data_IF_708831189800
#
_entry.id   IF_708831189800
#
_cell.length_a   1.000
_cell.length_b   1.000
_cell.length_c   1.000
_cell.angle_alpha   90.00
_cell.angle_beta   90.00
_cell.angle_gamma   90.00
#
_symmetry.space_group_name_H-M   'P 1'
#
loop_
_entity.id
_entity.type
_entity.pdbx_description
1 polymer ?
#
# COMPACT_ATOMS: atom_id res chain seq x y z
N UNK A 1 5.23 -18.47 -4.77
CA UNK A 1 4.26 -19.32 -4.95
C UNK A 1 3.40 -19.01 -6.22
N UNK A 2 3.72 -19.64 -7.43
CA UNK A 2 3.10 -19.42 -8.79
C UNK A 2 1.72 -18.70 -8.36
N UNK A 3 1.32 -17.67 -9.04
CA UNK A 3 0.38 -16.60 -8.74
C UNK A 3 0.02 -16.23 -7.51
N UNK A 4 0.84 -16.16 -6.86
CA UNK A 4 0.83 -14.77 -5.55
C UNK A 4 1.05 -13.79 -5.57
N UNK A 5 0.05 -12.81 -5.22
CA UNK A 5 0.38 -11.52 -5.90
C UNK A 5 0.16 -10.47 -4.42
N UNK A 6 0.54 -9.10 -4.26
CA UNK A 6 -0.23 -7.93 -3.79
C UNK A 6 -0.59 -7.18 -4.25
N UNK A 7 -1.62 -6.76 -3.68
CA UNK A 7 -2.85 -5.75 -4.33
C UNK A 7 -2.45 -4.24 -3.58
N UNK A 8 -2.12 -3.17 -4.48
CA UNK A 8 -2.43 -1.68 -3.78
C UNK A 8 -4.00 -1.28 -4.24
N UNK A 9 -4.59 -1.13 -3.05
CA UNK A 9 -6.03 -0.67 -4.07
C UNK A 9 -6.46 0.69 -3.50
N UNK A 10 -6.78 1.80 -4.34
CA UNK A 10 -6.86 3.16 -4.11
C UNK A 10 -8.08 3.31 -3.33
N UNK A 11 -8.29 3.91 -2.21
CA UNK A 11 -9.26 3.87 -1.09
C UNK A 11 -10.14 5.23 -2.14
N UNK A 12 -11.55 5.21 -1.74
CA UNK A 12 -12.44 5.82 -2.50
C UNK A 12 -12.42 7.14 -1.86
N UNK A 13 -12.57 8.52 -2.61
CA UNK A 13 -12.30 9.45 -2.05
C UNK A 13 -11.28 10.19 -0.81
N UNK A 14 -10.11 9.34 -1.28
CA UNK A 14 -9.04 9.69 -0.82
C UNK A 14 -8.13 10.83 -1.24
N UNK A 15 -8.99 11.38 -2.43
CA UNK A 15 -7.67 12.08 -3.61
C UNK A 15 -8.11 11.36 -4.83
N UNK A 16 -7.33 12.65 -6.31
CA UNK A 16 -7.67 12.41 -7.36
C UNK A 16 -7.54 10.53 -7.81
N UNK A 17 -6.96 9.70 -6.92
CA UNK A 17 -6.70 8.76 -7.35
C UNK A 17 -8.18 7.72 -7.01
N UNK A 18 -8.92 8.34 -6.21
CA UNK A 18 -10.11 7.62 -5.68
C UNK A 18 -11.51 8.12 -6.20
N UNK A 19 -11.27 8.51 -7.50
CA UNK A 19 -12.46 9.45 -7.78
C UNK A 19 -13.59 8.29 -8.67
N UNK A 20 -12.49 7.45 -9.65
CA UNK A 20 -13.26 6.12 -9.86
C UNK A 20 -13.02 4.59 -9.32
N UNK A 21 -12.65 4.40 -8.45
CA UNK A 21 -12.14 3.53 -7.71
C UNK A 21 -11.27 2.14 -8.13
N UNK A 22 -10.96 2.41 -9.16
CA UNK A 22 -10.29 1.45 -10.64
C UNK A 22 -8.98 0.88 -10.12
N UNK A 23 -8.18 2.28 -9.45
CA UNK A 23 -6.84 1.94 -9.32
C UNK A 23 -6.37 0.94 -8.63
N UNK A 24 -6.56 -0.31 -8.84
CA UNK A 24 -5.99 -1.29 -8.46
C UNK A 24 -4.54 -1.65 -8.90
N UNK A 25 -3.55 -1.98 -8.32
CA UNK A 25 -1.88 -2.49 -8.46
C UNK A 25 -1.84 -3.18 -8.27
N UNK A 26 -1.55 -4.43 -8.75
CA UNK A 26 -0.77 -5.73 -8.61
C UNK A 26 1.00 -5.71 -8.79
N UNK A 27 1.56 -6.42 -7.94
CA UNK A 27 2.97 -6.51 -7.53
C UNK A 27 3.29 -8.05 -6.84
N UNK A 28 4.05 -8.35 -8.10
CA UNK A 28 4.36 -10.33 -7.43
C UNK A 28 5.50 -10.20 -6.20
N UNK A 29 4.52 -11.31 -5.28
CA UNK A 29 5.06 -12.01 -4.11
C UNK A 29 6.01 -13.19 -4.35
N UNK A 30 7.77 -13.00 -3.60
CA UNK A 30 8.41 -13.10 -3.34
C UNK A 30 7.87 -13.84 -2.32
N UNK A 31 7.89 -15.53 -1.93
CA UNK A 31 7.48 -16.20 -0.93
C UNK A 31 8.51 -17.55 -0.57
N UNK A 32 8.73 -17.31 0.81
CA UNK A 32 9.38 -18.30 0.92
C UNK A 32 9.12 -19.35 2.03
N UNK A 33 8.70 -20.41 1.88
CA UNK A 33 7.66 -21.17 3.38
C UNK A 33 6.87 -19.99 3.74
N UNK A 34 7.19 -19.85 4.63
CA UNK A 34 6.14 -19.02 5.82
C UNK A 34 6.48 -17.74 5.58
N UNK A 35 7.74 -17.16 4.92
CA UNK A 35 7.67 -15.51 4.72
C UNK A 35 7.67 -15.11 3.24
N UNK A 36 7.16 -13.71 3.10
CA UNK A 36 7.03 -13.52 2.05
C UNK A 36 7.23 -11.89 2.14
N UNK A 37 7.71 -11.22 0.68
CA UNK A 37 8.59 -9.95 0.24
C UNK A 37 7.69 -9.42 -1.20
N UNK A 38 7.61 -8.09 -0.98
CA UNK A 38 7.09 -7.44 -2.29
C UNK A 38 7.72 -6.30 -2.28
N UNK A 39 7.68 -5.63 -3.11
CA UNK A 39 8.46 -4.22 -3.05
C UNK A 39 7.51 -3.25 -4.09
N UNK A 40 6.98 -1.85 -3.07
CA UNK A 40 5.79 -1.27 -3.77
C UNK A 40 6.73 0.11 -4.63
N UNK A 41 6.58 -0.05 -6.22
CA UNK A 41 6.87 0.90 -7.06
C UNK A 41 5.88 2.53 -7.00
N UNK A 42 6.47 3.33 -6.08
CA UNK A 42 5.72 4.46 -5.78
C UNK A 42 5.93 5.08 -7.01
N UNK A 43 6.37 5.02 -7.94
CA UNK A 43 6.41 6.19 -9.10
C UNK A 43 5.31 6.10 -10.12
N UNK A 44 4.59 4.56 -10.02
CA UNK A 44 3.01 4.32 -10.42
C UNK A 44 1.55 5.12 -9.84
N UNK A 45 1.88 5.38 -8.58
CA UNK A 45 0.88 5.81 -7.75
C UNK A 45 0.44 6.94 -8.24
N UNK A 46 -0.73 7.15 -8.48
CA UNK A 46 -1.44 8.65 -8.36
C UNK A 46 -1.31 8.81 -7.29
N UNK A 47 -1.56 10.37 -6.16
CA UNK A 47 -1.51 10.92 -5.15
C UNK A 47 -3.25 10.38 -4.46
N UNK A 48 -3.06 9.79 -3.08
CA UNK A 48 -4.19 9.58 -2.54
C UNK A 48 -3.69 8.36 -1.56
N UNK A 49 -4.64 7.55 -1.00
CA UNK A 49 -4.51 6.42 -0.08
C UNK A 49 -4.31 4.71 -1.29
N UNK A 50 -3.52 4.54 -0.07
CA UNK A 50 -3.75 2.76 -1.41
C UNK A 50 -3.50 1.58 0.35
N UNK A 51 -4.95 0.69 0.20
CA UNK A 51 -4.86 -0.03 1.26
C UNK A 51 -3.86 -1.78 0.23
N UNK A 52 -3.37 -2.27 1.40
CA UNK A 52 -2.19 -2.99 0.58
C UNK A 52 -3.04 -4.57 0.88
N UNK A 53 -2.88 -5.18 0.26
CA UNK A 53 -3.70 -6.90 0.35
C UNK A 53 -2.99 -8.12 -0.03
N UNK A 54 -3.08 -9.02 0.29
CA UNK A 54 -2.23 -10.09 -0.20
C UNK A 54 -3.65 -10.81 -1.01
N UNK A 55 -2.97 -11.55 -1.89
CA UNK A 55 -3.60 -12.64 -2.32
C UNK A 55 -2.76 -13.96 -2.24
N UNK A 56 -2.55 -14.88 -2.01
CA UNK A 56 -1.73 -15.78 -1.30
C UNK A 56 -1.85 -17.01 -2.40
N UNK A 57 -3.05 -17.10 -3.17
CA UNK A 57 -3.39 -18.23 -4.11
C UNK A 57 -3.68 -16.77 -5.15
N UNK A 58 -3.84 -16.18 -5.97
CA UNK A 58 -3.63 -15.69 -7.38
C UNK A 58 -5.70 -15.07 -7.14
N UNK A 59 -6.22 -15.46 -8.36
CA UNK A 59 -7.23 -14.60 -8.68
C UNK A 59 -8.35 -16.00 -7.93
N UNK A 60 -8.16 -17.25 -7.81
CA UNK A 60 -8.96 -18.04 -7.34
C UNK A 60 -9.17 -17.85 -6.00
N UNK A 61 -8.14 -17.53 -4.81
CA UNK A 61 -7.65 -17.80 -3.94
C UNK A 61 -8.35 -16.68 -2.71
N UNK A 62 -7.82 -16.62 -1.49
CA UNK A 62 -8.22 -15.79 -0.86
C UNK A 62 -8.11 -14.23 -0.81
N UNK A 63 -8.91 -13.01 -0.22
CA UNK A 63 -8.00 -12.01 -0.77
C UNK A 63 -7.61 -11.34 1.00
N UNK A 64 -6.73 -10.74 1.87
CA UNK A 64 -6.35 -10.67 3.10
C UNK A 64 -5.77 -9.30 3.04
N UNK A 65 -6.28 -8.54 4.34
CA UNK A 65 -5.53 -7.42 4.35
C UNK A 65 -4.54 -7.20 5.32
N UNK A 66 -3.26 -6.70 5.02
CA UNK A 66 -2.25 -6.99 5.89
C UNK A 66 -2.04 -6.51 7.38
N UNK A 67 -1.17 -6.87 7.80
CA UNK A 67 -0.58 -6.75 9.13
C UNK A 67 -2.01 -6.23 10.29
N UNK A 68 -3.05 -6.63 10.01
CA UNK A 68 -4.05 -6.42 11.06
C UNK A 68 -4.27 -7.23 11.95
N UNK A 69 -3.53 -8.53 12.15
CA UNK A 69 -2.82 -9.56 13.26
C UNK A 69 -1.78 -9.91 12.80
N UNK A 70 -0.45 -9.05 13.74
CA UNK A 70 0.81 -9.56 12.51
C UNK A 70 1.92 -9.60 14.07
N UNK A 71 1.40 -8.76 15.37
CA UNK A 71 1.80 -8.44 16.87
C UNK A 71 1.46 -8.37 17.37
N UNK A 72 1.50 -8.21 18.81
CA UNK A 72 0.88 -7.89 20.00
C UNK A 72 0.80 -6.35 20.60
N UNK A 73 0.92 -5.82 19.67
CA UNK A 73 0.56 -4.32 19.51
C UNK A 73 -0.71 -3.85 19.39
N UNK A 74 -1.85 -2.88 19.91
CA UNK A 74 -3.36 -2.59 19.94
C UNK A 74 -2.98 -1.26 19.92
N UNK A 75 -3.95 -0.71 18.85
CA UNK A 75 -3.53 0.42 18.78
C UNK A 75 -2.27 1.39 17.31
N UNK A 76 -2.15 0.50 16.74
CA UNK A 76 -0.86 0.42 15.98
C UNK A 76 -0.47 2.14 15.22
N UNK A 77 -1.51 2.57 14.93
CA UNK A 77 -1.41 4.02 14.17
C UNK A 77 -0.51 5.12 14.67
N UNK A 78 -0.93 5.35 15.92
CA UNK A 78 0.27 6.20 17.11
C UNK A 78 1.49 6.01 17.53
N UNK A 79 1.57 4.69 17.19
CA UNK A 79 3.27 3.97 17.68
C UNK A 79 4.42 3.45 16.83
N UNK A 80 4.10 3.35 15.48
CA UNK A 80 4.02 2.96 14.88
C UNK A 80 4.75 4.25 13.57
N UNK A 81 5.70 4.67 13.67
CA UNK A 81 6.22 5.51 12.10
C UNK A 81 7.47 4.97 11.58
N UNK A 82 6.78 5.52 10.03
CA UNK A 82 7.80 4.55 8.83
C UNK A 82 8.48 5.84 8.22
N UNK A 83 9.64 5.71 8.05
CA UNK A 83 10.89 6.50 6.94
C UNK A 83 9.51 7.03 5.78
N UNK A 84 9.49 8.28 5.17
CA UNK A 84 8.58 8.46 3.92
C UNK A 84 9.57 8.62 2.82
N UNK A 85 9.02 8.38 1.73
CA UNK A 85 10.34 8.74 -0.09
C UNK A 85 9.96 9.52 -0.47
N UNK A 86 10.33 10.89 -1.08
CA UNK A 86 10.74 11.85 -1.84
C UNK A 86 10.26 11.24 -3.51
N UNK A 87 10.02 10.78 -4.63
CA UNK A 87 9.62 10.12 -5.45
C UNK A 87 9.20 11.20 -6.48
N UNK A 88 10.09 11.27 -7.90
CA UNK A 88 9.30 11.99 -9.06
C UNK A 88 8.22 10.81 -9.60
N UNK A 89 6.91 11.21 -10.07
CA UNK A 89 5.88 10.74 -10.54
C UNK A 89 5.81 11.26 -11.92
N UNK A 90 4.94 10.73 -13.05
CA UNK A 90 4.54 11.42 -13.95
C UNK A 90 4.03 12.72 -14.12
N UNK A 91 3.27 12.29 -12.62
CA UNK A 91 2.14 13.34 -12.09
C UNK A 91 3.04 15.04 -11.30
N UNK A 92 4.21 14.26 -11.01
CA UNK A 92 5.39 15.31 -10.42
C UNK A 92 5.79 14.99 -9.30
N UNK A 93 6.66 15.39 -8.39
CA UNK A 93 7.20 14.71 -7.01
C UNK A 93 6.17 14.82 -6.13
N UNK A 94 6.23 13.49 -5.14
CA UNK A 94 5.22 13.09 -4.15
C UNK A 94 6.45 12.65 -3.21
N UNK A 95 5.36 12.68 -2.13
CA UNK A 95 5.75 11.91 -0.59
C UNK A 95 4.81 10.86 -0.32
N UNK A 96 5.52 9.91 -0.09
CA UNK A 96 5.37 8.34 -0.14
C UNK A 96 5.00 8.25 1.09
N UNK A 97 4.64 6.98 1.71
CA UNK A 97 4.91 5.62 2.56
C UNK A 97 4.00 5.26 3.20
N UNK A 98 4.34 4.06 4.24
CA UNK A 98 4.03 3.31 4.73
C UNK A 98 3.34 4.03 6.25
N UNK A 99 1.92 3.67 6.95
CA UNK A 99 1.36 4.29 7.84
C UNK A 99 0.35 2.81 8.31
N UNK A 100 -0.09 2.82 9.46
CA UNK A 100 -0.95 1.94 10.06
C UNK A 100 -2.08 2.48 10.08
N UNK A 101 -3.31 1.79 10.04
CA UNK A 101 -4.91 2.34 9.92
C UNK A 101 -5.30 2.57 11.45
N UNK A 102 -6.50 2.68 11.64
CA UNK A 102 -7.32 2.75 12.92
C UNK A 102 -7.71 1.73 13.63
N UNK A 103 -7.94 0.65 12.61
CA UNK A 103 -8.31 -0.29 12.36
C UNK A 103 -6.90 -1.64 12.34
N UNK A 104 -5.93 -1.02 12.38
CA UNK A 104 -4.43 -1.49 12.59
C UNK A 104 -4.29 -2.48 11.07
N UNK A 105 -4.53 -1.69 9.93
CA UNK A 105 -4.07 -2.62 8.89
C UNK A 105 -2.91 -2.06 7.82
N UNK A 106 -2.13 -2.11 7.09
CA UNK A 106 -1.12 -1.67 6.85
C UNK A 106 -1.31 -0.66 5.24
N UNK A 107 -1.44 0.59 5.25
CA UNK A 107 -2.08 1.33 4.01
C UNK A 107 -0.58 2.20 3.75
N UNK A 108 -0.69 2.86 2.81
CA UNK A 108 0.44 3.36 2.06
C UNK A 108 -0.80 4.74 1.87
N UNK A 109 0.32 6.07 1.79
CA UNK A 109 -0.13 7.62 1.62
C UNK A 109 0.45 7.99 0.38
N UNK A 110 0.33 8.74 -0.78
CA UNK A 110 1.48 9.07 -1.60
C UNK A 110 0.23 10.86 -1.61
N UNK A 111 1.50 11.63 -1.25
CA UNK A 111 0.46 12.81 -1.07
C UNK A 111 1.82 14.15 -2.16
N UNK A 112 1.25 14.89 -3.17
CA UNK A 112 2.13 15.60 -3.97
C UNK A 112 3.19 16.63 -3.03
N UNK A 113 4.35 17.00 -3.30
CA UNK A 113 5.00 17.79 -2.56
C UNK A 113 5.09 19.12 -3.40
N UNK A 114 4.59 20.11 -2.57
CA UNK A 114 4.22 21.39 -3.18
C UNK A 114 5.71 22.08 -3.98
N UNK A 115 5.70 22.47 -4.94
CA UNK A 115 6.68 22.66 -5.57
C UNK A 115 7.95 23.79 -5.29
N UNK A 116 7.80 24.09 -3.89
CA UNK A 116 8.49 25.12 -3.00
C UNK A 116 9.76 24.41 -1.95
N UNK A 117 9.70 23.12 -2.04
CA UNK A 117 9.82 22.04 -0.78
C UNK A 117 11.77 21.71 -1.79
#
# INVERSE_FOLDING_TARGET
VPGADAELRARPGGGAGGEDGGGVRRVHVTAERTEFAFTVPYEGLVPGVWDLWLRPAGDAGPVVRLARLLDDVADKNPVFTFPRARVRTPQGPVEAGPYYTRDNDLSLTVSPLDADA
#
